data_IF_825628824132
#
_entry.id   IF_825628824132
#
_cell.length_a   1.000
_cell.length_b   1.000
_cell.length_c   1.000
_cell.angle_alpha   90.00
_cell.angle_beta   90.00
_cell.angle_gamma   90.00
#
_symmetry.space_group_name_H-M   'P 1'
#
loop_
_entity.id
_entity.type
_entity.pdbx_description
1 polymer ?
#
# COMPACT_ATOMS: atom_id res chain seq x y z
N UNK A 1 9.12 -17.82 1.39
CA UNK A 1 9.76 -17.40 0.70
C UNK A 1 9.07 -17.39 -1.30
N UNK A 2 8.47 -16.40 -1.46
CA UNK A 2 8.22 -16.49 -2.83
C UNK A 2 9.11 -16.54 -3.73
N UNK A 3 8.35 -18.12 -5.22
CA UNK A 3 10.05 -17.86 -5.90
C UNK A 3 9.69 -16.95 -6.89
N UNK A 4 9.14 -15.99 -6.92
CA UNK A 4 9.32 -14.31 -7.70
C UNK A 4 10.87 -13.82 -7.63
N UNK A 5 11.42 -13.81 -6.46
CA UNK A 5 12.63 -13.17 -6.61
C UNK A 5 13.82 -14.39 -6.85
N UNK A 6 13.40 -15.69 -7.20
CA UNK A 6 14.53 -16.48 -7.77
C UNK A 6 14.40 -16.07 -9.43
N UNK A 7 12.76 -15.99 -9.69
CA UNK A 7 12.74 -15.31 -11.34
C UNK A 7 12.92 -14.18 -11.80
N UNK A 8 13.42 -13.40 -10.41
CA UNK A 8 13.96 -12.22 -10.80
C UNK A 8 15.61 -12.44 -10.99
N UNK A 9 16.50 -12.80 -10.24
CA UNK A 9 17.41 -13.25 -10.18
C UNK A 9 17.99 -14.19 -12.16
N UNK A 10 17.39 -14.87 -12.72
CA UNK A 10 17.32 -15.40 -13.79
C UNK A 10 17.00 -14.61 -14.85
N UNK A 11 16.81 -12.98 -14.86
CA UNK A 11 16.75 -12.17 -15.63
C UNK A 11 17.99 -11.57 -15.88
N UNK A 12 18.94 -11.91 -16.60
CA UNK A 12 20.16 -11.85 -16.67
C UNK A 12 20.20 -10.19 -17.86
N UNK A 13 19.34 -9.98 -18.58
CA UNK A 13 19.54 -8.63 -19.45
C UNK A 13 19.05 -7.47 -18.69
N UNK A 14 18.45 -7.65 -17.01
CA UNK A 14 18.38 -6.84 -16.16
C UNK A 14 18.79 -6.23 -15.19
N UNK A 15 19.86 -5.25 -15.27
CA UNK A 15 20.90 -5.60 -13.74
C UNK A 15 20.39 -5.64 -12.54
N UNK A 16 21.04 -5.68 -11.83
CA UNK A 16 20.54 -5.32 -10.21
C UNK A 16 20.43 -4.13 -9.89
N UNK A 17 19.31 -3.96 -9.30
CA UNK A 17 18.53 -2.28 -8.82
C UNK A 17 19.91 -1.12 -8.72
N UNK A 18 20.59 -1.78 -7.90
CA UNK A 18 21.62 -1.18 -7.06
C UNK A 18 22.56 -0.39 -7.98
N UNK A 19 22.73 -1.36 -9.02
CA UNK A 19 23.46 -0.75 -9.95
C UNK A 19 23.36 0.32 -11.07
N UNK A 20 21.82 0.86 -10.54
CA UNK A 20 21.58 2.24 -11.10
C UNK A 20 21.40 2.84 -10.39
N UNK A 21 21.98 3.17 -9.06
CA UNK A 21 21.62 4.21 -8.34
C UNK A 21 22.79 5.03 -8.32
N UNK A 22 23.37 6.01 -8.96
CA UNK A 22 24.35 7.01 -8.70
C UNK A 22 25.13 7.38 -7.66
N UNK A 23 23.98 7.88 -6.61
CA UNK A 23 24.89 8.11 -5.12
C UNK A 23 24.12 6.90 -4.53
N UNK A 24 25.57 6.44 -3.93
CA UNK A 24 24.91 5.40 -2.40
C UNK A 24 24.34 5.72 -1.56
N UNK A 25 24.46 7.02 -0.89
CA UNK A 25 23.63 7.64 -0.30
C UNK A 25 21.74 6.89 -0.27
N UNK A 26 21.47 7.18 -0.93
CA UNK A 26 20.00 6.71 -1.62
C UNK A 26 19.80 5.11 -1.28
N UNK A 27 21.10 4.65 -0.99
CA UNK A 27 20.76 2.84 -1.04
C UNK A 27 20.60 2.82 1.15
N UNK A 28 20.48 3.79 1.51
CA UNK A 28 20.50 3.70 3.19
C UNK A 28 19.27 4.60 3.34
N UNK A 29 18.50 4.02 4.80
CA UNK A 29 17.33 5.18 4.76
C UNK A 29 17.84 6.67 5.60
N UNK A 30 16.73 7.50 5.62
CA UNK A 30 17.28 8.81 6.44
C UNK A 30 17.69 8.77 7.67
N UNK A 31 18.05 9.63 8.74
CA UNK A 31 18.24 9.88 9.98
C UNK A 31 16.92 9.86 10.55
N UNK A 32 15.86 9.60 10.12
CA UNK A 32 14.46 9.48 10.93
C UNK A 32 13.60 8.79 10.21
N UNK A 33 12.31 8.33 10.47
CA UNK A 33 11.59 7.50 10.23
C UNK A 33 9.84 8.79 10.13
N UNK A 34 9.60 8.82 8.81
CA UNK A 34 7.83 9.48 9.08
C UNK A 34 7.04 8.71 8.89
N UNK A 35 7.44 7.19 8.33
CA UNK A 35 6.02 6.41 8.36
C UNK A 35 6.13 5.11 8.95
N UNK A 36 5.17 4.62 9.85
CA UNK A 36 5.24 3.24 10.20
C UNK A 36 4.01 3.14 9.47
N UNK A 37 4.66 1.82 8.24
CA UNK A 37 3.13 0.96 7.65
C UNK A 37 2.90 -0.20 8.40
N UNK A 38 1.71 -0.54 8.95
CA UNK A 38 1.34 -1.29 9.71
C UNK A 38 0.65 -2.55 9.08
N UNK A 39 1.32 -3.65 8.27
CA UNK A 39 0.43 -4.79 7.49
C UNK A 39 -0.71 -5.51 8.72
N UNK A 40 -1.63 -5.60 8.97
CA UNK A 40 -2.29 -5.61 10.85
C UNK A 40 -2.75 -7.08 10.25
N UNK A 41 -3.03 -8.00 8.56
CA UNK A 41 -3.31 -8.85 8.61
C UNK A 41 -3.53 -9.26 7.26
N UNK A 42 -4.06 -10.88 6.72
CA UNK A 42 -3.64 -11.18 5.79
C UNK A 42 -5.41 -11.24 4.97
N UNK A 43 -6.28 -11.92 5.98
CA UNK A 43 -7.24 -12.08 5.44
C UNK A 43 -8.62 -10.86 5.35
N UNK A 44 -8.86 -11.45 4.19
CA UNK A 44 -9.89 -10.24 3.23
C UNK A 44 -11.06 -10.73 2.44
N UNK A 45 -12.41 -9.88 2.67
CA UNK A 45 -13.09 -10.42 1.94
C UNK A 45 -13.05 -10.00 -0.11
N UNK A 46 -12.32 -10.00 -0.36
CA UNK A 46 -11.97 -10.41 -1.65
C UNK A 46 -10.50 -10.71 -2.27
N UNK A 47 -10.64 -11.08 -3.32
CA UNK A 47 -9.39 -11.78 -4.62
C UNK A 47 -9.29 -11.37 -5.33
N UNK A 48 -8.63 -9.90 -5.31
CA UNK A 48 -8.14 -9.29 -6.20
C UNK A 48 -7.25 -9.77 -6.76
N UNK A 49 -6.77 -9.42 -8.22
CA UNK A 49 -5.62 -10.24 -9.20
C UNK A 49 -4.74 -9.10 -9.52
N UNK A 50 -4.15 -8.24 -8.93
CA UNK A 50 -3.27 -7.70 -8.44
C UNK A 50 -2.67 -7.15 -7.08
N UNK A 51 -3.48 -8.05 -6.50
CA UNK A 51 -2.99 -7.97 -4.74
C UNK A 51 -1.67 -8.68 -4.29
N UNK A 52 -0.17 -8.09 -3.92
CA UNK A 52 1.09 -8.23 -4.06
C UNK A 52 0.95 -8.86 -2.92
N UNK A 53 0.04 -9.40 -1.03
CA UNK A 53 0.41 -9.46 -0.06
C UNK A 53 -0.51 -11.06 -0.65
N UNK A 54 -0.90 -11.51 -1.19
CA UNK A 54 -1.79 -12.91 -1.81
C UNK A 54 -2.87 -12.68 -0.57
N UNK A 55 -3.85 -11.49 -0.42
CA UNK A 55 -4.54 -11.76 0.92
C UNK A 55 -6.19 -12.08 0.14
N UNK A 56 -7.06 -12.89 1.01
CA UNK A 56 -8.22 -13.31 0.82
C UNK A 56 -8.84 -14.32 2.23
N UNK A 57 -9.90 -13.97 1.72
CA UNK A 57 -11.06 -14.70 2.52
C UNK A 57 -10.45 -16.15 3.47
N UNK A 58 -9.55 -17.12 2.81
CA UNK A 58 -9.26 -18.37 3.24
C UNK A 58 -7.98 -17.72 4.27
N UNK A 59 -7.25 -16.79 4.42
CA UNK A 59 -6.09 -16.30 5.22
C UNK A 59 -6.63 -15.94 6.28
N UNK A 60 -5.76 -16.71 7.75
CA UNK A 60 -5.84 -16.33 8.74
C UNK A 60 -4.91 -15.53 9.82
N UNK A 61 -3.89 -14.72 8.77
CA UNK A 61 -2.54 -14.32 9.59
C UNK A 61 -3.91 -12.98 9.95
N UNK A 62 -2.99 -12.47 11.13
CA UNK A 62 -3.93 -11.32 11.98
C UNK A 62 -2.95 -11.24 12.90
N UNK A 63 -2.52 -9.44 12.98
CA UNK A 63 -1.53 -8.85 14.12
C UNK A 63 -2.27 -8.94 15.34
N UNK A 64 -1.52 -9.19 16.34
CA UNK A 64 -2.21 -9.36 17.43
C UNK A 64 -2.04 -8.03 18.08
N UNK A 65 -2.62 -7.63 19.63
CA UNK A 65 -2.52 -6.93 20.51
C UNK A 65 -1.50 -6.57 20.45
N UNK A 66 -0.83 -7.39 21.14
CA UNK A 66 0.72 -7.13 21.76
C UNK A 66 2.03 -6.28 20.51
N UNK A 67 1.64 -7.00 19.51
CA UNK A 67 2.50 -6.30 18.10
C UNK A 67 2.01 -4.94 17.79
N UNK A 68 0.43 -4.69 18.00
CA UNK A 68 0.12 -3.50 17.70
C UNK A 68 0.61 -2.51 18.80
N UNK A 69 0.91 -2.76 19.98
CA UNK A 69 1.80 -2.20 21.30
C UNK A 69 2.80 -1.65 21.18
N UNK A 70 3.53 -2.23 20.59
CA UNK A 70 5.10 -2.34 20.22
C UNK A 70 4.99 -1.64 19.04
N UNK A 71 4.46 -1.34 18.52
CA UNK A 71 4.08 -0.47 17.30
C UNK A 71 4.26 0.65 17.54
N UNK A 72 2.89 0.74 18.44
CA UNK A 72 2.59 2.06 19.36
C UNK A 72 3.58 2.45 20.44
N UNK A 73 4.13 1.83 20.88
CA UNK A 73 5.39 2.60 21.55
C UNK A 73 6.89 2.87 20.35
N UNK A 74 6.83 2.08 19.94
CA UNK A 74 8.28 2.42 18.73
C UNK A 74 7.77 3.72 18.22
N UNK A 75 6.42 4.17 17.36
CA UNK A 75 5.94 5.42 16.69
C UNK A 75 5.92 6.37 17.46
N UNK A 76 6.16 6.57 18.88
CA UNK A 76 5.78 7.15 20.10
C UNK A 76 7.38 8.08 20.19
N UNK A 77 8.34 6.92 19.93
CA UNK A 77 9.29 7.08 20.84
C UNK A 77 10.40 7.42 19.40
N UNK A 78 10.19 7.40 18.12
CA UNK A 78 11.07 7.49 17.17
C UNK A 78 10.31 8.88 16.20
N UNK A 79 9.03 9.20 17.13
CA UNK A 79 8.43 10.84 16.46
C UNK A 79 7.77 10.28 15.43
N UNK A 80 7.02 9.49 15.26
CA UNK A 80 6.67 8.79 13.73
C UNK A 80 5.09 9.59 13.53
N UNK A 81 5.32 10.57 12.35
CA UNK A 81 4.55 11.61 12.12
C UNK A 81 3.59 10.85 11.30
N UNK A 82 3.39 9.94 10.75
CA UNK A 82 2.10 8.92 10.21
C UNK A 82 2.01 7.46 10.37
N UNK A 83 1.11 7.02 10.83
CA UNK A 83 0.76 5.35 10.95
C UNK A 83 -0.10 5.05 9.76
N UNK A 84 0.23 3.85 8.99
CA UNK A 84 -0.27 4.08 7.87
C UNK A 84 -0.87 2.55 7.42
N UNK A 85 -2.13 2.10 8.10
CA UNK A 85 -2.60 0.88 8.11
C UNK A 85 -3.15 0.18 7.20
N UNK A 86 -2.20 -1.15 7.04
CA UNK A 86 -2.77 -1.68 5.60
C UNK A 86 -2.73 -2.90 5.80
N UNK A 87 -2.70 -4.07 4.63
CA UNK A 87 -2.63 -5.40 5.15
C UNK A 87 -3.75 -6.27 3.89
N UNK A 88 -4.62 -7.28 4.35
CA UNK A 88 -5.90 -7.45 3.45
C UNK A 88 -7.00 -6.44 3.36
N UNK A 89 -7.70 -6.95 4.23
CA UNK A 89 -9.07 -6.07 4.88
C UNK A 89 -8.68 -5.21 6.10
N UNK A 90 -8.12 -4.15 6.41
CA UNK A 90 -7.94 -4.02 7.86
C UNK A 90 -8.53 -3.81 8.88
N UNK A 91 -10.26 -3.68 8.13
CA UNK A 91 -11.75 -4.23 8.38
C UNK A 91 -11.81 -5.39 9.04
N UNK A 92 -11.05 -6.08 9.14
CA UNK A 92 -11.59 -7.15 9.19
C UNK A 92 -10.21 -7.86 10.47
N UNK A 93 -9.72 -7.23 10.69
CA UNK A 93 -8.81 -7.13 12.33
C UNK A 93 -9.41 -6.68 13.05
N UNK A 94 -9.84 -7.45 14.58
CA UNK A 94 -11.02 -7.03 15.51
C UNK A 94 -10.30 -6.00 16.47
N UNK A 95 -9.18 -5.54 16.27
CA UNK A 95 -8.36 -4.68 16.83
C UNK A 95 -7.71 -3.24 16.18
N UNK A 96 -8.87 -3.16 15.17
CA UNK A 96 -8.52 -2.13 14.25
C UNK A 96 -8.93 -0.56 14.71
N UNK A 97 -10.06 -0.75 15.42
CA UNK A 97 -10.75 0.46 16.33
C UNK A 97 -9.68 1.02 17.24
N UNK A 98 -9.58 -0.02 17.97
CA UNK A 98 -8.02 0.47 19.15
C UNK A 98 -7.08 1.16 18.47
N UNK A 99 -6.86 0.59 17.71
CA UNK A 99 -5.60 0.96 17.17
C UNK A 99 -5.60 2.28 16.36
N UNK A 100 -6.39 2.47 15.61
CA UNK A 100 -6.99 3.62 15.28
C UNK A 100 -6.68 5.03 16.37
N UNK A 101 -7.72 4.71 17.13
CA UNK A 101 -7.94 5.36 18.44
C UNK A 101 -6.35 5.51 19.11
N UNK A 102 -5.37 4.94 19.18
CA UNK A 102 -4.40 5.14 19.73
C UNK A 102 -3.56 5.62 19.11
N UNK A 103 -3.39 5.40 17.60
CA UNK A 103 -2.49 6.05 16.83
C UNK A 103 -3.21 7.66 16.59
N UNK A 104 -4.19 8.22 16.53
CA UNK A 104 -4.38 9.14 16.87
C UNK A 104 -4.34 10.00 17.46
N UNK A 105 -3.79 9.60 18.90
CA UNK A 105 -3.16 10.29 20.26
C UNK A 105 -1.93 10.25 20.10
N UNK A 106 -1.21 9.62 19.16
CA UNK A 106 0.48 9.32 19.36
C UNK A 106 0.98 10.15 18.20
N UNK A 107 0.20 10.15 16.91
CA UNK A 107 0.85 11.08 15.58
C UNK A 107 -0.37 11.68 15.15
N UNK A 108 0.26 12.86 14.16
CA UNK A 108 -0.64 13.77 13.24
C UNK A 108 -1.41 12.95 12.53
N UNK A 109 -1.44 11.73 11.95
CA UNK A 109 -1.61 11.35 10.94
C UNK A 109 -1.86 10.11 10.60
N UNK A 110 -2.75 9.83 10.50
CA UNK A 110 -3.37 8.30 10.64
C UNK A 110 -4.13 7.56 9.28
N UNK A 111 -3.58 7.01 8.29
CA UNK A 111 -3.91 6.71 6.72
C UNK A 111 -4.53 4.73 7.85
N UNK A 112 -6.04 4.61 6.41
CA UNK A 112 -6.55 3.28 6.76
C UNK A 112 -6.50 3.04 4.86
N UNK A 113 -6.12 1.86 4.68
CA UNK A 113 -5.94 1.47 3.12
C UNK A 113 -7.11 0.59 3.03
N UNK A 114 -8.62 0.72 2.63
CA UNK A 114 -9.64 -0.11 2.25
C UNK A 114 -9.98 -0.24 1.09
N UNK A 115 -10.40 -1.48 1.13
CA UNK A 115 -10.98 -1.75 -0.17
C UNK A 115 -12.64 -1.25 -0.64
N UNK A 116 -13.20 -0.35 0.25
CA UNK A 116 -14.39 0.05 0.85
C UNK A 116 -15.23 -1.19 0.44
N UNK A 117 -15.47 -2.20 -0.12
CA UNK A 117 -16.54 -3.45 -0.50
C UNK A 117 -16.93 -3.59 1.19
N UNK A 118 -15.88 -4.14 2.23
CA UNK A 118 -16.32 -4.44 3.42
C UNK A 118 -16.86 -3.32 4.26
N UNK A 119 -17.03 -1.90 4.00
CA UNK A 119 -17.59 -1.76 5.22
C UNK A 119 -18.91 -1.25 4.32
N UNK A 120 -19.54 -2.37 3.62
CA UNK A 120 -21.06 -2.67 3.56
C UNK A 120 -21.09 -3.76 4.55
N UNK A 121 -20.92 -4.31 4.71
CA UNK A 121 -21.02 -5.95 5.37
C UNK A 121 -21.06 -4.89 7.01
N UNK A 122 -22.40 -5.56 7.61
CA UNK A 122 -23.17 -4.99 8.64
C UNK A 122 -22.22 -5.13 9.77
N UNK A 123 -21.23 -5.44 9.81
CA UNK A 123 -20.47 -6.11 11.58
C UNK A 123 -19.39 -4.81 11.02
N UNK A 124 -18.79 -4.11 9.85
CA UNK A 124 -17.62 -3.29 9.76
C UNK A 124 -18.53 -2.06 9.22
N UNK A 125 -19.75 -1.57 9.15
CA UNK A 125 -20.16 -0.71 8.95
C UNK A 125 -19.95 1.13 10.02
N UNK A 126 -19.43 0.52 10.92
CA UNK A 126 -19.69 1.29 12.02
C UNK A 126 -18.18 2.40 11.99
N UNK A 127 -17.26 1.51 11.29
CA UNK A 127 -16.40 2.15 11.28
C UNK A 127 -15.76 2.98 10.32
N UNK A 128 -16.87 3.54 9.80
CA UNK A 128 -16.52 5.10 8.97
C UNK A 128 -16.83 5.91 9.75
N UNK A 129 -17.75 5.57 10.87
CA UNK A 129 -17.74 6.49 11.84
C UNK A 129 -16.66 6.82 12.65
N UNK A 130 -15.78 5.81 12.93
CA UNK A 130 -14.58 5.63 13.68
C UNK A 130 -13.77 6.53 12.60
N UNK A 131 -13.13 6.17 11.64
CA UNK A 131 -12.71 6.64 10.82
C UNK A 131 -12.91 8.71 10.46
N UNK A 132 -14.06 8.80 10.89
CA UNK A 132 -14.46 10.30 10.70
C UNK A 132 -14.14 10.75 12.09
N UNK A 133 -14.41 10.18 13.26
CA UNK A 133 -14.03 11.23 14.53
C UNK A 133 -12.43 10.99 14.63
N UNK A 134 -12.01 10.12 14.25
CA UNK A 134 -10.73 10.11 14.56
C UNK A 134 -9.57 10.85 13.48
N UNK A 135 -10.44 11.59 12.38
CA UNK A 135 -10.10 11.94 10.99
C UNK A 135 -8.90 11.02 10.20
N UNK A 136 -9.34 10.07 10.31
CA UNK A 136 -8.29 9.17 9.51
C UNK A 136 -8.62 9.89 8.19
N UNK A 137 -7.47 9.59 7.38
CA UNK A 137 -7.26 9.43 5.85
C UNK A 137 -7.69 8.24 5.47
N UNK A 138 -8.80 8.32 4.55
CA UNK A 138 -9.20 6.71 3.79
C UNK A 138 -8.41 6.89 2.62
N UNK A 139 -7.53 6.10 2.31
CA UNK A 139 -6.81 5.78 1.14
C UNK A 139 -7.60 4.41 0.51
N UNK A 140 -8.61 4.38 -0.46
CA UNK A 140 -8.93 3.52 -1.15
C UNK A 140 -8.79 2.86 -2.52
N UNK A 141 -8.86 2.09 -2.89
CA UNK A 141 -8.83 1.08 -4.31
C UNK A 141 -10.06 1.59 -5.04
N UNK A 142 -9.62 2.47 -6.39
CA UNK A 142 -10.93 2.21 -7.31
C UNK A 142 -9.87 1.96 -8.18
N UNK A 143 -9.77 1.04 -8.64
CA UNK A 143 -8.51 1.05 -9.91
C UNK A 143 -9.33 1.30 -11.80
N UNK A 144 -11.08 1.29 -11.39
CA UNK A 144 -11.48 1.94 -12.81
C UNK A 144 -12.89 3.17 -12.02
N UNK A 145 -13.36 4.18 -12.72
CA UNK A 145 -14.53 4.39 -12.39
C UNK A 145 -15.51 4.39 -13.27
N UNK A 146 -15.45 2.87 -14.19
CA UNK A 146 -16.53 2.06 -14.41
C UNK A 146 -16.50 0.53 -14.20
N UNK A 147 -17.50 -0.18 -14.21
CA UNK A 147 -17.87 -1.09 -13.51
C UNK A 147 -17.45 -2.78 -14.22
N UNK A 148 -17.16 -2.20 -15.56
CA UNK A 148 -17.02 -3.67 -16.39
C UNK A 148 -15.35 -3.95 -16.32
N UNK A 149 -14.55 -2.27 -15.93
CA UNK A 149 -12.71 -2.29 -15.88
C UNK A 149 -12.77 -3.06 -14.42
N UNK A 150 -13.68 -1.94 -13.33
CA UNK A 150 -13.02 -2.67 -11.98
C UNK A 150 -13.43 -4.06 -11.36
N UNK A 151 -14.62 -4.56 -11.72
CA UNK A 151 -15.02 -5.62 -11.64
C UNK A 151 -14.46 -6.77 -12.22
N UNK A 152 -13.75 -7.08 -13.06
CA UNK A 152 -13.16 -7.71 -14.01
C UNK A 152 -11.30 -7.89 -13.04
N UNK A 153 -11.09 -6.85 -12.22
CA UNK A 153 -10.20 -7.01 -11.42
C UNK A 153 -10.43 -6.90 -9.86
N UNK A 154 -11.80 -6.75 -9.30
CA UNK A 154 -11.87 -7.13 -7.83
C UNK A 154 -12.69 -7.68 -7.29
N UNK A 155 -13.50 -8.21 -8.63
CA UNK A 155 -14.90 -9.00 -8.38
C UNK A 155 -16.50 -8.73 -8.92
N UNK A 156 -17.21 -9.41 -9.38
CA UNK A 156 -18.61 -9.04 -9.62
C UNK A 156 -19.40 -8.33 -8.90
N UNK A 157 -19.63 -6.66 -8.80
CA UNK A 157 -20.16 -5.81 -8.39
C UNK A 157 -19.97 -5.12 -6.94
N UNK A 158 -17.95 -5.39 -7.11
CA UNK A 158 -17.41 -4.31 -6.51
C UNK A 158 -17.59 -2.61 -6.55
N UNK A 159 -17.83 -2.74 -8.04
CA UNK A 159 -18.02 -1.26 -8.24
C UNK A 159 -18.88 -0.45 -7.50
N UNK A 160 -20.29 -1.19 -7.73
CA UNK A 160 -21.53 -0.71 -7.55
C UNK A 160 -21.52 -0.23 -5.41
N UNK A 161 -20.60 -1.39 -5.00
CA UNK A 161 -20.51 -1.58 -3.84
C UNK A 161 -19.81 -0.38 -3.43
N UNK A 162 -18.33 -0.09 -3.87
CA UNK A 162 -17.29 0.67 -3.80
C UNK A 162 -18.27 2.23 -4.02
N UNK A 163 -18.85 2.64 -5.13
CA UNK A 163 -19.35 3.64 -5.18
C UNK A 163 -20.44 3.88 -3.90
N UNK A 164 -21.46 2.84 -3.52
CA UNK A 164 -22.43 3.28 -1.90
C UNK A 164 -21.65 3.30 -1.29
N UNK A 165 -20.36 2.82 -0.50
CA UNK A 165 -19.48 3.48 0.75
C UNK A 165 -18.94 5.09 0.21
N UNK A 166 -18.46 5.11 -0.89
CA UNK A 166 -17.89 6.73 -1.27
C UNK A 166 -18.92 7.56 -0.93
N UNK A 167 -20.07 7.63 -1.84
CA UNK A 167 -21.32 8.39 -1.31
C UNK A 167 -21.61 8.37 0.12
N UNK A 168 -21.31 7.83 0.87
CA UNK A 168 -21.70 7.28 2.66
C UNK A 168 -20.37 8.48 3.43
N UNK A 169 -19.29 8.23 2.57
CA UNK A 169 -18.48 8.81 3.17
C UNK A 169 -18.14 10.39 2.67
N UNK A 170 -18.77 10.83 1.48
CA UNK A 170 -18.87 11.97 0.62
C UNK A 170 -20.15 12.50 2.30
N UNK A 171 -20.92 12.26 2.29
CA UNK A 171 -22.30 12.61 2.93
C UNK A 171 -21.56 13.05 4.65
N UNK A 172 -20.83 12.16 5.13
CA UNK A 172 -19.93 12.24 6.63
C UNK A 172 -19.00 13.53 6.31
N UNK A 173 -18.56 14.24 5.45
CA UNK A 173 -17.56 15.06 4.65
C UNK A 173 -16.32 15.03 4.29
N UNK A 174 -15.89 13.35 3.92
CA UNK A 174 -14.71 12.96 3.48
C UNK A 174 -14.84 13.43 1.51
N UNK A 175 -13.69 13.73 1.52
CA UNK A 175 -13.30 14.43 0.34
C UNK A 175 -14.18 15.89 -0.24
N UNK A 176 -14.42 16.62 1.08
CA UNK A 176 -14.86 17.60 0.92
C UNK A 176 -14.25 18.56 2.44
N UNK A 177 -14.33 18.08 3.26
CA UNK A 177 -13.79 18.59 4.78
C UNK A 177 -12.06 18.36 4.67
N UNK A 178 -11.48 19.69 4.64
CA UNK A 178 -9.81 19.31 4.52
C UNK A 178 -9.83 18.52 5.51
N UNK A 179 -10.49 17.93 6.75
CA UNK A 179 -10.11 17.20 7.80
C UNK A 179 -10.75 16.33 7.46
N UNK A 180 -11.53 15.94 6.71
CA UNK A 180 -11.85 14.04 5.79
C UNK A 180 -11.62 14.26 5.14
N UNK A 181 -9.93 13.47 4.65
CA UNK A 181 -9.31 13.15 3.51
C UNK A 181 -9.45 12.15 3.05
N UNK A 182 -10.26 11.71 1.50
CA UNK A 182 -10.49 10.74 0.74
C UNK A 182 -9.40 10.85 -0.49
N UNK A 183 -8.80 10.03 -0.36
CA UNK A 183 -7.60 9.56 -1.56
C UNK A 183 -7.96 8.26 -2.03
N UNK A 184 -7.97 7.70 -3.65
CA UNK A 184 -7.85 7.13 -4.47
C UNK A 184 -6.68 6.45 -4.80
N UNK A 185 -6.90 5.29 -5.29
CA UNK A 185 -5.53 4.60 -5.45
C UNK A 185 -5.96 3.70 -7.07
N UNK A 186 -5.56 4.08 -8.22
CA UNK A 186 -5.79 3.44 -9.15
C UNK A 186 -4.61 2.45 -9.30
N UNK A 187 -4.84 1.69 -9.97
CA UNK A 187 -4.02 0.39 -10.30
C UNK A 187 -4.29 0.07 -11.71
N UNK A 188 -3.42 -0.47 -13.06
CA UNK A 188 -3.53 -1.07 -14.59
C UNK A 188 -4.44 -2.27 -14.51
N UNK A 189 -5.03 -2.87 -14.79
CA UNK A 189 -5.56 -3.88 -14.93
C UNK A 189 -5.00 -5.28 -15.97
N UNK A 190 -3.87 -4.96 -15.54
CA UNK A 190 -2.72 -5.88 -16.15
C UNK A 190 -1.43 -5.28 -16.04
N UNK A 191 -0.51 -6.17 -17.23
CA UNK A 191 0.67 -5.34 -17.67
C UNK A 191 0.95 -4.50 -18.16
N UNK A 192 0.56 -3.18 -18.11
CA UNK A 192 0.17 -2.15 -18.44
C UNK A 192 0.65 -0.39 -17.59
N UNK A 193 1.00 0.25 -18.14
CA UNK A 193 1.54 1.08 -16.97
C UNK A 193 0.17 2.51 -16.97
N UNK A 194 0.36 2.84 -15.79
CA UNK A 194 -0.79 3.77 -15.77
C UNK A 194 -0.39 5.15 -17.08
N UNK A 195 -1.57 6.01 -17.33
CA UNK A 195 -1.41 6.63 -17.54
C UNK A 195 -0.52 8.10 -16.77
N UNK A 196 -0.50 9.15 -17.20
CA UNK A 196 -0.41 10.43 -16.27
C UNK A 196 -0.79 10.63 -15.15
N UNK A 197 -0.45 11.41 -14.09
CA UNK A 197 -1.15 11.03 -13.19
C UNK A 197 -2.13 12.34 -13.21
N UNK A 198 -1.53 13.66 -13.50
CA UNK A 198 -2.95 14.49 -13.23
C UNK A 198 -3.85 14.24 -14.14
N UNK A 199 -3.36 13.66 -15.54
CA UNK A 199 -4.94 14.13 -16.55
C UNK A 199 -5.40 12.51 -16.09
N UNK A 200 -5.15 11.56 -15.44
CA UNK A 200 -6.09 10.57 -14.83
C UNK A 200 -6.97 10.79 -13.85
N UNK A 201 -6.09 12.09 -12.24
CA UNK A 201 -6.85 12.45 -11.95
C UNK A 201 -8.18 12.78 -11.73
N UNK A 202 -7.77 14.51 -13.28
CA UNK A 202 -8.64 15.33 -13.55
C UNK A 202 -10.15 14.61 -14.25
N UNK A 203 -9.53 13.49 -15.13
CA UNK A 203 -10.71 12.50 -15.59
C UNK A 203 -11.74 12.09 -14.72
N UNK A 204 -11.39 11.33 -13.45
CA UNK A 204 -11.44 10.58 -12.35
C UNK A 204 -12.51 11.54 -11.95
N UNK A 205 -12.24 12.86 -11.35
CA UNK A 205 -12.61 14.13 -10.69
C UNK A 205 -13.75 14.53 -11.27
N UNK A 206 -13.49 14.59 -12.81
CA UNK A 206 -14.18 14.69 -13.31
C UNK A 206 -15.55 13.61 -13.43
N UNK A 207 -15.96 12.55 -14.24
CA UNK A 207 -16.71 11.11 -13.99
C UNK A 207 -17.00 11.04 -13.24
N UNK A 208 -16.58 11.22 -11.86
CA UNK A 208 -17.18 10.82 -10.68
C UNK A 208 -17.89 11.61 -9.98
N UNK A 209 -17.90 12.84 -10.35
CA UNK A 209 -18.47 13.70 -10.02
C UNK A 209 -19.84 14.44 -11.01
N UNK A 210 -19.63 13.95 -12.56
CA UNK A 210 -21.04 13.71 -13.40
C UNK A 210 -21.60 12.51 -12.94
N UNK A 211 -21.41 11.49 -12.88
CA UNK A 211 -21.99 9.92 -13.13
C UNK A 211 -22.59 9.88 -11.65
N UNK A 212 -21.94 10.27 -10.70
CA UNK A 212 -22.52 9.22 -9.41
C UNK A 212 -22.06 10.59 -7.91
N UNK A 213 -21.86 11.89 -8.17
CA UNK A 213 -21.92 13.13 -7.46
C UNK A 213 -20.79 12.79 -6.07
N UNK A 214 -19.81 12.20 -6.57
CA UNK A 214 -18.72 11.60 -5.64
C UNK A 214 -17.20 12.72 -5.68
N UNK A 215 -17.15 13.15 -4.53
CA UNK A 215 -15.59 13.96 -4.66
C UNK A 215 -14.63 13.32 -3.83
N UNK A 216 -13.16 13.71 -4.27
CA UNK A 216 -12.18 13.39 -3.30
C UNK A 216 -10.87 14.17 -3.75
N UNK A 217 -9.82 13.69 -2.37
CA UNK A 217 -9.08 14.60 -3.00
C UNK A 217 -7.98 14.51 -3.89
N UNK A 218 -7.08 13.38 -3.76
CA UNK A 218 -5.96 12.97 -4.87
C UNK A 218 -6.63 11.15 -5.18
N UNK A 219 -5.71 11.39 -6.56
CA UNK A 219 -5.86 9.74 -7.32
C UNK A 219 -4.08 9.65 -7.61
N UNK A 220 -3.79 8.43 -6.43
CA UNK A 220 -2.39 8.12 -6.80
C UNK A 220 -2.60 6.86 -7.90
N UNK A 221 -1.52 7.26 -8.80
CA UNK A 221 -1.32 6.52 -9.93
C UNK A 221 -0.55 5.22 -9.80
N UNK A 222 -0.47 4.17 -9.36
CA UNK A 222 0.67 2.92 -9.10
C UNK A 222 1.13 1.95 -9.98
N UNK A 223 2.12 1.81 -10.40
CA UNK A 223 2.74 0.56 -11.48
C UNK A 223 2.20 -0.62 -10.87
N UNK A 224 1.78 -1.95 -11.32
CA UNK A 224 1.78 -2.92 -10.31
C UNK A 224 3.08 -3.16 -10.31
N UNK A 225 3.60 -3.98 -8.90
CA UNK A 225 4.33 -4.56 -8.74
C UNK A 225 4.74 -5.77 -8.81
N UNK A 226 5.11 -6.68 -10.56
CA UNK A 226 5.57 -7.95 -10.09
C UNK A 226 5.62 -8.80 -9.05
N UNK A 227 4.72 -8.87 -7.87
CA UNK A 227 4.56 -9.90 -6.58
C UNK A 227 3.13 -10.54 -6.83
N UNK A 228 3.65 -11.28 -5.70
CA UNK A 228 1.84 -12.28 -5.02
C UNK A 228 1.45 -12.74 -6.09
N UNK A 229 -0.22 -12.25 -6.67
CA UNK A 229 -0.95 -13.08 -7.60
C UNK A 229 -0.22 -12.34 -9.09
N UNK A 230 -0.04 -10.71 -9.17
CA UNK A 230 -0.29 -10.62 -9.96
C UNK A 230 1.30 -11.02 -11.13
N UNK A 231 2.29 -11.06 -9.91
CA UNK A 231 3.68 -11.81 -10.00
C UNK A 231 3.32 -13.50 -10.54
N UNK A 232 2.38 -14.02 -10.23
CA UNK A 232 1.95 -15.63 -10.49
C UNK A 232 0.91 -15.23 -12.14
N UNK A 233 0.40 -14.30 -12.24
CA UNK A 233 -0.19 -14.58 -13.59
C UNK A 233 0.80 -13.91 -14.54
N UNK A 234 2.05 -12.63 -14.18
CA UNK A 234 3.18 -12.57 -15.12
C UNK A 234 3.89 -13.76 -15.95
N UNK A 235 4.11 -14.90 -14.39
CA UNK A 235 4.80 -16.09 -14.94
C UNK A 235 3.95 -17.05 -15.71
N UNK A 236 2.73 -17.39 -15.24
CA UNK A 236 1.88 -18.21 -16.16
C UNK A 236 1.50 -17.86 -17.48
N UNK A 237 1.29 -16.45 -17.65
CA UNK A 237 1.48 -16.11 -19.19
C UNK A 237 2.75 -15.76 -19.71
N UNK A 238 3.54 -16.22 -19.51
CA UNK A 238 5.21 -15.96 -19.87
C UNK A 238 5.30 -14.47 -20.50
N UNK A 239 4.90 -13.59 -19.43
CA UNK A 239 4.90 -11.82 -19.59
C UNK A 239 5.93 -11.00 -18.76
N UNK A 240 6.39 -12.17 -18.02
CA UNK A 240 7.35 -11.55 -16.92
C UNK A 240 8.69 -10.50 -16.76
N UNK A 241 9.50 -11.26 -17.84
CA UNK A 241 10.62 -11.19 -18.89
C UNK A 241 10.34 -9.98 -19.51
N UNK A 242 8.51 -9.57 -20.21
CA UNK A 242 8.84 -8.54 -20.86
C UNK A 242 8.18 -7.47 -19.77
N UNK A 243 7.70 -7.19 -19.17
CA UNK A 243 7.06 -6.93 -18.18
C UNK A 243 8.07 -6.16 -17.74
N UNK A 244 9.03 -7.04 -17.10
CA UNK A 244 10.35 -6.26 -15.96
C UNK A 244 11.17 -5.66 -16.69
N UNK A 245 11.39 -5.49 -17.85
CA UNK A 245 12.14 -5.07 -19.09
C UNK A 245 11.76 -3.72 -19.28
N UNK A 246 10.28 -3.72 -19.69
CA UNK A 246 9.49 -2.24 -19.79
C UNK A 246 9.57 -1.44 -18.40
N UNK A 247 9.62 -2.21 -17.51
CA UNK A 247 9.95 -1.40 -15.99
C UNK A 247 11.36 -0.62 -15.84
N UNK A 248 12.47 -2.08 -16.02
CA UNK A 248 13.45 -1.01 -16.53
C UNK A 248 13.87 0.01 -17.79
N UNK A 249 13.44 -0.04 -18.75
CA UNK A 249 13.25 1.07 -19.87
C UNK A 249 12.57 1.96 -19.53
N UNK A 250 11.87 2.36 -18.54
CA UNK A 250 10.97 3.07 -18.24
C UNK A 250 11.80 3.64 -16.74
N UNK A 251 12.67 3.67 -16.13
CA UNK A 251 13.59 3.93 -15.20
C UNK A 251 13.85 5.18 -15.30
N UNK A 252 14.02 6.14 -13.75
CA UNK A 252 13.96 7.25 -13.55
C UNK A 252 14.70 8.04 -12.60
N UNK A 253 15.73 7.90 -13.11
CA UNK A 253 16.82 8.46 -11.49
C UNK A 253 16.54 9.23 -10.65
N UNK A 254 15.63 10.77 -11.43
CA UNK A 254 14.52 11.71 -10.41
C UNK A 254 13.95 11.19 -9.51
N UNK A 255 13.29 9.99 -9.20
CA UNK A 255 12.68 9.27 -8.29
C UNK A 255 13.33 8.32 -7.46
N UNK A 256 14.62 8.51 -7.07
CA UNK A 256 15.26 7.69 -6.45
C UNK A 256 15.53 8.18 -4.89
N UNK A 257 15.55 9.48 -4.94
CA UNK A 257 16.06 10.47 -3.95
C UNK A 257 14.41 10.04 -2.77
N UNK A 258 12.75 10.25 -3.67
CA UNK A 258 11.82 10.30 -2.71
C UNK A 258 11.03 8.94 -3.15
N UNK A 259 12.18 7.66 -2.71
CA UNK A 259 11.44 6.39 -2.53
C UNK A 259 10.95 6.35 -0.96
N UNK A 260 10.03 5.86 -0.77
CA UNK A 260 9.43 5.66 0.33
C UNK A 260 9.88 4.72 1.28
N UNK A 261 10.61 3.57 0.89
CA UNK A 261 11.80 2.89 1.81
C UNK A 261 12.43 3.26 2.64
N UNK A 262 13.00 4.76 2.34
CA UNK A 262 13.99 5.92 2.89
C UNK A 262 13.60 6.30 4.41
N UNK A 263 12.62 6.90 4.17
CA UNK A 263 11.53 7.15 5.75
C UNK A 263 11.02 6.56 5.78
N UNK A 264 10.52 5.11 5.76
CA UNK A 264 9.38 4.18 5.72
C UNK A 264 9.95 3.00 6.38
N UNK A 265 9.11 2.42 7.71
CA UNK A 265 9.51 1.20 8.24
C UNK A 265 7.95 0.49 8.03
N UNK A 266 8.16 -1.02 7.51
CA UNK A 266 6.77 -1.54 7.53
C UNK A 266 7.00 -2.79 8.18
N UNK A 267 5.64 -2.89 8.89
CA UNK A 267 5.84 -3.73 10.23
C UNK A 267 4.47 -5.23 9.33
N UNK A 268 5.21 -6.58 9.64
CA UNK A 268 4.09 -7.45 9.33
C UNK A 268 2.93 -7.88 10.26
N UNK A 269 2.17 -8.45 10.05
CA UNK A 269 1.17 -9.04 11.18
C UNK A 269 1.98 -9.70 12.67
N UNK A 270 3.10 -10.49 11.90
CA UNK A 270 4.13 -11.28 12.93
C UNK A 270 5.14 -10.41 13.74
N UNK A 271 4.65 -9.27 13.55
CA UNK A 271 5.87 -7.89 13.92
C UNK A 271 7.46 -8.34 12.91
N UNK A 272 7.44 -8.40 12.26
CA UNK A 272 8.69 -9.00 11.26
C UNK A 272 8.93 -7.51 10.60
N UNK A 273 10.14 -6.52 10.30
CA UNK A 273 10.80 -5.26 10.39
C UNK A 273 11.00 -5.89 8.45
N UNK A 274 10.53 -5.07 7.48
CA UNK A 274 10.76 -4.56 6.29
C UNK A 274 11.14 -3.09 6.08
N UNK A 275 11.61 -2.69 4.72
CA UNK A 275 12.06 -1.84 3.97
C UNK A 275 10.75 -0.85 3.59
N UNK A 276 10.04 -1.82 3.30
CA UNK A 276 8.56 -1.48 2.36
C UNK A 276 7.60 -2.96 2.13
N UNK A 277 6.17 -2.51 2.23
CA UNK A 277 5.49 -3.66 2.20
C UNK A 277 5.41 -4.28 0.57
N UNK A 278 6.57 -3.70 -0.13
CA UNK A 278 7.15 -4.83 -1.30
C UNK A 278 8.11 -5.69 -0.71
N UNK A 279 9.29 -5.57 -0.47
CA UNK A 279 10.18 -6.58 0.21
C UNK A 279 9.24 -7.19 1.23
N UNK A 280 8.07 -6.66 1.81
CA UNK A 280 7.32 -7.82 2.72
C UNK A 280 6.84 -8.81 1.82
N UNK A 281 5.85 -8.38 0.79
CA UNK A 281 6.00 -9.54 -0.17
C UNK A 281 6.64 -10.26 -0.74
N UNK A 282 7.93 -9.89 -0.51
CA UNK A 282 8.92 -10.67 -1.31
C UNK A 282 9.31 -11.57 -0.13
N UNK A 283 9.36 -11.71 0.97
CA UNK A 283 9.60 -12.40 2.08
C UNK A 283 11.58 -11.56 2.15
N UNK A 284 11.77 -10.36 1.97
CA UNK A 284 13.01 -9.98 2.20
C UNK A 284 12.93 -8.74 3.45
N UNK A 285 12.76 -9.30 4.96
CA UNK A 285 12.91 -8.64 6.00
C UNK A 285 14.37 -8.17 5.87
N UNK A 286 14.26 -6.74 6.71
CA UNK A 286 15.31 -5.89 7.18
C UNK A 286 16.78 -6.77 7.66
N UNK A 287 17.64 -6.23 7.08
CA UNK A 287 18.72 -7.03 7.55
C UNK A 287 19.32 -7.47 8.76
N UNK A 288 19.25 -8.55 9.22
CA UNK A 288 19.59 -8.83 10.52
C UNK A 288 18.05 -9.61 11.25
N UNK A 289 17.25 -9.24 10.17
CA UNK A 289 15.98 -10.12 10.71
C UNK A 289 15.25 -9.56 11.56
N UNK A 290 14.96 -8.76 12.01
CA UNK A 290 14.65 -7.78 13.20
C UNK A 290 12.94 -7.75 13.16
N UNK A 291 12.59 -8.03 14.48
CA UNK A 291 11.25 -7.30 14.60
C UNK A 291 10.61 -6.01 15.51
N UNK A 292 9.57 -5.81 15.58
CA UNK A 292 9.26 -4.40 16.21
C UNK A 292 9.80 -4.91 17.75
N UNK A 293 9.73 -6.02 18.43
CA UNK A 293 10.25 -6.14 19.86
C UNK A 293 12.05 -5.87 20.05
N UNK A 294 12.66 -6.13 18.91
CA UNK A 294 14.00 -6.22 19.05
C UNK A 294 14.42 -4.70 18.79
N UNK A 295 13.35 -3.61 18.43
CA UNK A 295 13.64 -2.11 18.00
C UNK A 295 13.01 -0.74 19.22
N UNK A 296 12.25 -1.54 19.73
CA UNK A 296 11.19 -1.05 20.72
C UNK A 296 12.15 -0.77 21.64
N UNK A 297 12.46 1.00 22.10
CA UNK A 297 13.17 1.13 23.38
C UNK A 297 14.61 1.45 22.52
N UNK A 298 14.98 1.43 21.77
CA UNK A 298 15.84 1.43 21.17
C UNK A 298 16.17 2.91 20.33
N UNK A 299 16.88 3.85 20.32
CA UNK A 299 17.47 4.89 19.34
C UNK A 299 17.19 4.49 17.77
N UNK A 300 16.03 4.97 16.94
CA UNK A 300 16.47 4.51 15.66
C UNK A 300 18.00 4.54 15.13
N UNK A 301 18.32 3.67 14.21
CA UNK A 301 19.75 3.68 13.00
C UNK A 301 19.73 3.57 11.87
N UNK A 302 19.86 4.31 11.25
CA UNK A 302 20.22 4.27 9.85
C UNK A 302 20.74 3.14 9.45
N UNK A 303 19.97 2.42 8.21
CA UNK A 303 20.08 0.77 7.66
C UNK A 303 20.10 1.05 6.56
N UNK A 304 20.69 -0.01 5.98
CA UNK A 304 20.87 -0.45 4.66
C UNK A 304 19.65 -0.78 4.03
N UNK A 305 18.93 -0.58 2.81
CA UNK A 305 17.76 -0.98 2.34
C UNK A 305 17.80 -2.40 2.01
N UNK A 306 16.95 -3.13 2.01
CA UNK A 306 17.29 -4.17 0.75
C UNK A 306 16.66 -3.60 -0.59
N UNK A 307 17.05 -4.01 -1.61
CA UNK A 307 16.62 -3.66 -3.14
C UNK A 307 16.87 -4.80 -4.10
N UNK A 308 16.04 -4.88 -4.69
CA UNK A 308 16.34 -5.93 -6.09
C UNK A 308 14.92 -5.72 -6.75
N UNK A 309 15.10 -6.10 -8.11
CA UNK A 309 14.35 -5.81 -8.85
C UNK A 309 13.46 -5.40 -9.32
N UNK A 310 12.28 -5.70 -8.36
CA UNK A 310 11.11 -5.32 -7.78
C UNK A 310 11.07 -3.72 -8.03
N UNK A 311 12.36 -2.96 -7.28
CA UNK A 311 12.60 -1.70 -6.77
C UNK A 311 12.33 -0.77 -8.48
N UNK A 312 12.53 -1.38 -9.46
CA UNK A 312 11.77 -0.97 -10.93
C UNK A 312 10.38 -0.54 -10.89
N UNK A 313 9.66 -1.21 -10.15
CA UNK A 313 8.19 -0.63 -10.51
C UNK A 313 8.37 0.65 -9.19
N UNK A 314 9.11 0.73 -8.53
CA UNK A 314 8.82 2.05 -7.57
C UNK A 314 9.34 3.46 -8.36
N UNK A 315 10.46 3.30 -9.37
CA UNK A 315 11.08 3.80 -10.08
C UNK A 315 10.65 4.04 -11.58
N UNK A 316 10.04 3.84 -12.35
CA UNK A 316 9.22 3.68 -13.52
C UNK A 316 8.01 4.97 -13.58
N UNK A 317 8.67 5.71 -14.81
CA UNK A 317 8.38 7.08 -15.37
C UNK A 317 8.23 7.90 -13.77
N UNK A 318 7.11 8.16 -13.43
CA UNK A 318 6.75 9.57 -12.18
C UNK A 318 7.18 9.01 -10.86
N UNK A 319 7.55 7.44 -11.28
CA UNK A 319 7.53 6.92 -9.87
C UNK A 319 6.32 6.30 -9.05
N UNK A 320 6.09 5.50 -8.41
CA UNK A 320 5.23 4.80 -7.63
C UNK A 320 5.41 4.97 -5.93
N UNK A 321 5.77 6.02 -5.54
CA UNK A 321 6.52 6.24 -3.80
C UNK A 321 5.70 7.23 -3.38
#
# INVERSE_FOLDING_TARGET
>A
MDDIIKDFHDLTEIPPFQQMISDKKYMDTEEYLDVLQMNIGRKCNLICKHCHVNAGPARTEEMSREVMDACLIFAKEQKIVTIDITGGAPEMNPHLEYLIEESSKICGHVIVRTNLVILLEKEYEHLMEVYARNKVEVVCSLPYYRAPEMDKVRGAGAFDKAIKVIRRLNAMGYGRNPELVLNMVYNPAGAFFPPDQEAMEKEYKQKLLQDFGIEFNSLYTLYNNPMGRFGAFLRKSGNLNRYMKKLFDAFNADTVEALMCRTQLSVDYDGQLYDCDFNLAAGMPVNGGQTIFDVTGEPYQVRKIRMDKHCYACTAGAGSS
#
